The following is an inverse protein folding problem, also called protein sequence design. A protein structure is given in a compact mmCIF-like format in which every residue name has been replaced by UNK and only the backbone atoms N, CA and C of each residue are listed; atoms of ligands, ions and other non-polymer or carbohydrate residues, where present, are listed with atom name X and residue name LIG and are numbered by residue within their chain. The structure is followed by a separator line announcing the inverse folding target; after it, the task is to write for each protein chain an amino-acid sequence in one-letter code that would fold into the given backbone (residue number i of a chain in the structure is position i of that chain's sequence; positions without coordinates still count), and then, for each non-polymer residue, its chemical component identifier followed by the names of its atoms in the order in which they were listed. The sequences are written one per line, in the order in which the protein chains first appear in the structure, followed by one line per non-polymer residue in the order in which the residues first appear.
data_IF_091036948405
#
_entry.id   IF_091036948405
#
_cell.length_a   1.000
_cell.length_b   1.000
_cell.length_c   1.000
_cell.angle_alpha   90.00
_cell.angle_beta   90.00
_cell.angle_gamma   90.00
#
_symmetry.space_group_name_H-M   'P 1'
#
loop_
_entity.id
_entity.type
_entity.pdbx_description
1 polymer ?
#
# COMPACT_ATOMS: atom_id res chain seq x y z
N UNK A 1 -8.83 37.57 -77.10
CA UNK A 1 -9.19 36.53 -77.85
C UNK A 1 -8.32 35.73 -76.76
N UNK A 2 -9.52 34.60 -76.07
CA UNK A 2 -9.07 33.49 -75.16
C UNK A 2 -8.08 33.45 -74.76
N UNK A 3 -8.44 33.26 -73.00
CA UNK A 3 -8.04 31.82 -71.82
C UNK A 3 -7.05 31.43 -72.39
N UNK A 4 -6.49 31.79 -70.70
CA UNK A 4 -5.18 30.24 -70.48
C UNK A 4 -5.45 30.29 -68.45
N UNK A 5 -6.30 29.28 -67.87
CA UNK A 5 -6.49 29.18 -66.17
C UNK A 5 -5.14 28.40 -66.19
N UNK A 6 -4.20 28.61 -64.92
CA UNK A 6 -3.71 27.94 -63.99
C UNK A 6 -4.01 27.94 -63.03
N UNK A 7 -4.17 26.63 -62.37
CA UNK A 7 -4.59 26.31 -60.68
C UNK A 7 -3.19 26.24 -60.04
N UNK A 8 -2.98 26.81 -58.83
CA UNK A 8 -1.56 26.36 -58.89
C UNK A 8 -2.01 25.95 -57.04
N UNK A 9 -2.25 24.46 -56.78
CA UNK A 9 -2.32 23.86 -55.66
C UNK A 9 -1.54 24.27 -54.70
N UNK A 10 -1.96 24.98 -53.64
CA UNK A 10 -1.39 25.02 -52.23
C UNK A 10 -1.14 23.93 -51.57
N UNK A 11 0.04 23.46 -51.35
CA UNK A 11 -0.29 22.14 -50.23
C UNK A 11 -0.39 22.36 -49.18
N UNK A 12 -1.45 21.94 -47.96
CA UNK A 12 -1.50 21.96 -46.37
C UNK A 12 -0.11 21.09 -46.03
N UNK A 13 0.76 21.62 -45.42
CA UNK A 13 1.88 20.75 -44.79
C UNK A 13 1.42 20.74 -43.17
N UNK A 14 1.35 19.21 -42.95
CA UNK A 14 0.99 18.87 -41.97
C UNK A 14 1.00 19.33 -40.07
N UNK A 15 0.46 19.51 -39.09
CA UNK A 15 0.43 19.91 -38.09
C UNK A 15 -0.14 18.27 -37.41
N UNK A 16 0.59 17.49 -37.34
CA UNK A 16 -0.09 16.04 -37.04
C UNK A 16 0.74 16.84 -35.10
N UNK A 17 -0.58 17.29 -34.62
CA UNK A 17 -0.65 17.18 -33.11
C UNK A 17 -0.47 16.13 -32.55
N UNK A 18 0.23 15.71 -32.15
CA UNK A 18 1.18 14.64 -31.18
C UNK A 18 0.01 15.25 -29.99
N UNK A 19 -0.83 14.71 -29.32
CA UNK A 19 -0.90 14.47 -28.16
C UNK A 19 -0.44 13.79 -27.45
N UNK A 20 0.78 14.21 -26.22
CA UNK A 20 1.65 13.47 -26.10
C UNK A 20 0.39 13.38 -24.76
N UNK A 21 -0.07 12.23 -24.86
CA UNK A 21 -0.74 11.53 -23.39
C UNK A 21 0.53 11.36 -22.47
N UNK A 22 0.66 12.54 -21.49
CA UNK A 22 1.15 12.22 -20.11
C UNK A 22 0.62 11.41 -19.87
N UNK A 23 1.36 10.08 -19.60
CA UNK A 23 1.04 9.56 -19.09
C UNK A 23 0.93 9.29 -17.83
N UNK A 24 0.05 8.91 -16.64
CA UNK A 24 -0.04 9.45 -15.11
C UNK A 24 1.40 9.27 -14.64
N UNK A 25 2.40 10.08 -14.50
CA UNK A 25 3.72 9.90 -13.87
C UNK A 25 3.14 9.24 -12.65
N UNK A 26 3.44 8.02 -12.56
CA UNK A 26 3.87 7.17 -11.22
C UNK A 26 4.80 7.61 -10.20
N UNK A 27 4.12 8.73 -9.54
CA UNK A 27 4.78 9.31 -8.37
C UNK A 27 5.58 8.28 -8.48
N UNK A 28 6.95 8.43 -7.86
CA UNK A 28 7.95 7.80 -7.48
C UNK A 28 7.58 7.65 -5.78
N UNK A 29 7.76 5.93 -5.34
CA UNK A 29 7.18 5.33 -4.51
C UNK A 29 7.39 6.26 -3.44
N UNK A 30 6.30 7.28 -2.66
CA UNK A 30 6.67 7.60 -1.14
C UNK A 30 7.73 7.05 -0.71
N UNK A 31 8.52 7.61 0.42
CA UNK A 31 9.31 7.33 1.35
C UNK A 31 9.23 5.91 1.74
N UNK A 32 10.31 4.93 1.40
CA UNK A 32 10.03 3.79 1.80
C UNK A 32 10.90 3.15 3.31
N UNK A 33 10.00 2.78 4.27
CA UNK A 33 10.90 2.37 5.61
C UNK A 33 10.73 0.95 5.96
N UNK A 34 11.89 0.35 6.03
CA UNK A 34 11.74 -1.39 5.94
C UNK A 34 10.90 -2.06 4.93
N UNK A 35 11.71 -1.12 3.64
CA UNK A 35 10.86 -1.50 2.02
C UNK A 35 9.55 -1.74 2.21
N UNK A 36 8.75 -1.13 2.96
CA UNK A 36 7.36 -0.98 2.84
C UNK A 36 7.00 0.41 2.30
N UNK A 37 6.39 0.43 1.01
CA UNK A 37 6.17 2.42 0.22
C UNK A 37 5.08 3.02 1.60
N UNK A 38 5.52 4.01 1.41
CA UNK A 38 4.74 5.18 2.44
C UNK A 38 2.96 5.04 1.74
N UNK A 39 2.08 4.95 2.75
CA UNK A 39 0.76 4.54 2.65
C UNK A 39 0.26 3.25 2.69
N UNK A 40 1.09 2.75 2.97
CA UNK A 40 0.77 0.90 3.53
C UNK A 40 0.70 0.50 4.67
N UNK A 41 0.45 -0.71 4.84
CA UNK A 41 0.51 -1.35 5.99
C UNK A 41 1.06 -2.66 5.58
N UNK A 42 2.58 -2.98 5.63
CA UNK A 42 3.19 -3.94 5.11
C UNK A 42 3.21 -5.27 6.10
N UNK A 43 3.22 -6.44 5.82
CA UNK A 43 3.11 -7.56 6.34
C UNK A 43 4.41 -8.49 6.05
N UNK A 44 5.13 -8.92 6.81
CA UNK A 44 6.52 -9.61 6.29
C UNK A 44 6.43 -11.02 6.89
N UNK A 45 6.13 -12.06 5.89
CA UNK A 45 6.64 -13.26 6.53
C UNK A 45 7.58 -13.69 5.52
N UNK A 46 8.10 -15.38 6.35
CA UNK A 46 9.67 -16.23 5.53
C UNK A 46 9.31 -16.28 3.70
N UNK A 47 7.87 -16.49 3.59
CA UNK A 47 7.85 -16.44 2.20
C UNK A 47 7.59 -15.20 1.58
N UNK A 48 7.60 -14.03 2.22
CA UNK A 48 7.85 -12.76 1.26
C UNK A 48 7.08 -11.41 2.43
N UNK A 49 6.47 -10.51 1.28
CA UNK A 49 6.06 -9.79 2.12
C UNK A 49 4.59 -9.31 1.18
N UNK A 50 3.37 -8.48 2.25
CA UNK A 50 2.22 -8.23 1.39
C UNK A 50 2.40 -6.51 1.80
N UNK A 51 1.74 -5.74 0.73
CA UNK A 51 1.17 -4.60 0.93
C UNK A 51 -0.23 -4.49 0.90
N UNK A 52 -1.01 -3.79 1.94
CA UNK A 52 -2.33 -3.72 2.35
C UNK A 52 -2.23 -2.47 2.17
N UNK A 53 -3.27 -1.92 1.02
CA UNK A 53 -3.40 -0.26 0.92
C UNK A 53 -3.89 0.24 2.35
N UNK A 54 -3.44 1.55 2.43
CA UNK A 54 -4.04 2.79 3.07
C UNK A 54 -5.48 2.70 2.85
N UNK A 55 -6.02 3.27 1.53
CA UNK A 55 -7.34 3.20 0.96
C UNK A 55 -8.57 2.74 1.79
N UNK A 56 -8.75 2.54 2.79
CA UNK A 56 -9.64 1.68 3.29
C UNK A 56 -9.40 0.75 4.54
N UNK A 57 -10.15 -0.28 5.08
CA UNK A 57 -10.65 -1.23 5.59
C UNK A 57 -9.77 -2.43 4.63
N UNK A 58 -8.77 -3.19 5.17
CA UNK A 58 -8.52 -4.57 4.37
C UNK A 58 -9.02 -5.53 5.23
N UNK A 59 -10.00 -6.41 4.61
CA UNK A 59 -9.97 -7.75 4.63
C UNK A 59 -9.51 -8.98 4.14
N UNK A 60 -8.45 -9.20 5.36
CA UNK A 60 -7.51 -10.56 5.01
C UNK A 60 -7.68 -12.03 5.24
N UNK A 61 -9.05 -11.86 5.94
CA UNK A 61 -9.74 -13.40 6.50
C UNK A 61 -9.76 -14.39 5.05
N UNK A 62 -9.16 -14.44 4.07
CA UNK A 62 -9.27 -15.25 3.05
C UNK A 62 -7.41 -15.71 2.85
N UNK A 63 -6.88 -14.26 3.28
CA UNK A 63 -5.31 -14.50 3.07
C UNK A 63 -4.74 -16.11 3.63
N UNK A 64 -3.58 -16.69 3.20
CA UNK A 64 -3.14 -17.35 3.71
C UNK A 64 -1.78 -17.33 4.28
N UNK A 65 -1.34 -15.98 4.28
CA UNK A 65 -0.29 -15.46 4.91
C UNK A 65 0.12 -15.53 6.43
N UNK A 66 0.64 -15.94 6.85
CA UNK A 66 0.99 -15.73 8.31
C UNK A 66 2.49 -15.13 8.38
N UNK A 67 2.31 -13.77 8.53
CA UNK A 67 3.44 -12.55 8.77
C UNK A 67 4.20 -13.68 10.33
N UNK A 68 5.20 -13.03 10.50
CA UNK A 68 6.10 -12.57 11.53
C UNK A 68 6.07 -11.17 12.29
N UNK A 69 6.24 -10.78 11.03
CA UNK A 69 5.68 -8.88 11.41
C UNK A 69 4.72 -8.02 10.51
N UNK A 70 4.24 -7.52 11.56
CA UNK A 70 3.11 -6.17 10.29
C UNK A 70 4.13 -4.94 10.99
N UNK A 71 3.61 -3.69 10.06
CA UNK A 71 4.33 -2.29 10.42
C UNK A 71 2.92 -1.14 9.69
N UNK A 72 3.09 -0.39 10.01
CA UNK A 72 2.41 1.10 9.69
C UNK A 72 3.01 1.98 8.95
N UNK A 73 3.65 1.86 7.60
CA UNK A 73 3.49 3.36 7.05
C UNK A 73 3.06 3.83 6.22
N UNK A 74 1.97 3.66 6.81
CA UNK A 74 0.72 4.56 5.65
C UNK A 74 0.26 6.06 6.88
N UNK A 75 -0.41 6.81 6.17
CA UNK A 75 -1.18 7.76 6.79
C UNK A 75 -2.11 8.03 5.30
N UNK A 76 -3.84 7.37 6.22
CA UNK A 76 -4.78 7.23 5.17
C UNK A 76 -5.07 8.76 4.85
N UNK A 77 -5.18 9.46 6.39
CA UNK A 77 -5.86 11.05 6.13
C UNK A 77 -5.23 11.97 7.45
N UNK A 78 -5.48 12.90 7.09
CA UNK A 78 -4.88 14.13 8.40
C UNK A 78 -5.99 13.56 9.54
N UNK A 79 -5.14 12.93 10.74
CA UNK A 79 -6.04 12.70 11.51
C UNK A 79 -6.78 10.75 11.85
N UNK A 80 -5.68 10.42 10.31
CA UNK A 80 -6.44 9.00 10.51
C UNK A 80 -4.42 8.26 10.40
N UNK A 81 -4.13 7.65 11.53
CA UNK A 81 -2.48 7.69 11.29
C UNK A 81 -2.26 5.91 12.54
N UNK A 82 -3.35 5.57 13.07
CA UNK A 82 -3.83 4.59 13.38
C UNK A 82 -4.28 3.28 12.65
N UNK A 83 -3.75 2.07 12.99
CA UNK A 83 -4.43 0.67 12.23
C UNK A 83 -4.78 -0.63 13.67
N UNK A 84 -5.87 -0.21 13.57
CA UNK A 84 -5.98 -1.57 14.81
C UNK A 84 -6.03 -2.61 12.64
N UNK A 85 -5.53 -3.75 13.79
CA UNK A 85 -5.47 -5.08 13.75
C UNK A 85 -6.09 -6.30 14.17
N UNK A 86 -6.65 -6.95 13.15
CA UNK A 86 -7.35 -8.10 14.50
C UNK A 86 -7.19 -9.66 13.27
N UNK A 87 -6.87 -10.69 14.42
CA UNK A 87 -6.15 -12.04 13.61
C UNK A 87 -6.86 -13.38 14.46
N UNK A 88 -6.19 -14.06 14.18
CA UNK A 88 -6.43 -15.75 15.03
C UNK A 88 -4.96 -16.27 15.20
N UNK A 89 -4.82 -16.46 16.66
CA UNK A 89 -3.24 -17.10 16.65
C UNK A 89 -4.08 -18.44 16.81
N UNK A 90 -3.13 -19.03 16.35
CA UNK A 90 -3.33 -20.78 16.26
C UNK A 90 -1.93 -21.38 17.09
N UNK A 91 -2.11 -21.70 18.66
CA UNK A 91 -0.88 -22.13 19.67
C UNK A 91 -1.53 -23.59 19.82
N UNK A 92 -0.49 -24.45 19.76
CA UNK A 92 -0.89 -25.87 20.06
C UNK A 92 -1.92 -26.63 20.14
N UNK A 93 -2.83 -25.75 18.47
CA UNK A 93 -4.07 -26.28 17.97
C UNK A 93 -5.22 -25.87 18.50
N UNK A 94 -5.19 -24.68 19.58
CA UNK A 94 -6.15 -24.05 20.23
C UNK A 94 -6.05 -22.56 19.54
N UNK A 95 -7.18 -22.09 19.05
CA UNK A 95 -7.16 -20.84 18.73
C UNK A 95 -7.97 -19.44 18.84
N UNK A 96 -7.66 -18.22 19.13
CA UNK A 96 -7.12 -17.52 19.95
C UNK A 96 -7.59 -15.99 18.96
N UNK A 97 -8.68 -15.23 19.44
CA UNK A 97 -8.18 -14.34 18.98
C UNK A 97 -7.70 -13.02 18.96
N UNK A 98 -6.87 -12.20 18.72
CA UNK A 98 -5.54 -11.42 18.70
C UNK A 98 -5.51 -10.01 18.16
N UNK A 99 -5.34 -8.98 18.39
CA UNK A 99 -5.36 -7.94 17.72
C UNK A 99 -4.52 -6.48 18.31
N UNK A 100 -4.32 -5.40 17.97
CA UNK A 100 -3.59 -4.25 18.43
C UNK A 100 -3.89 -3.10 17.64
N UNK A 101 -3.01 -2.23 18.21
CA UNK A 101 -2.88 -0.77 17.22
C UNK A 101 -1.76 -0.70 16.92
N UNK A 102 -1.63 -0.59 15.54
CA UNK A 102 -0.38 0.58 15.06
C UNK A 102 -0.78 1.85 14.62
N UNK A 103 0.69 2.19 15.08
CA UNK A 103 0.55 3.31 15.00
C UNK A 103 1.54 3.72 13.68
N UNK A 104 1.14 4.83 13.24
CA UNK A 104 2.06 5.37 11.50
C UNK A 104 3.51 6.44 12.05
N UNK A 105 4.54 4.98 11.44
CA UNK A 105 5.54 6.14 11.44
C UNK A 105 5.90 6.44 10.34
N UNK A 106 5.81 7.82 11.14
CA UNK A 106 6.65 9.26 10.40
C UNK A 106 7.93 8.70 9.78
N UNK A 107 7.92 9.04 8.13
CA UNK A 107 9.05 8.65 7.00
C UNK A 107 9.96 9.93 7.14
N UNK A 108 10.10 10.78 8.39
CA UNK A 108 11.06 12.02 8.73
C UNK A 108 12.33 11.31 9.87
N UNK A 109 11.34 9.83 10.46
CA UNK A 109 12.07 9.29 11.37
C UNK A 109 12.92 8.08 10.67
N UNK A 110 14.24 7.64 11.19
CA UNK A 110 14.06 6.70 10.31
C UNK A 110 14.56 5.24 11.21
N UNK A 111 14.11 5.33 12.31
CA UNK A 111 13.94 4.21 13.13
C UNK A 111 12.46 4.27 13.24
N UNK A 112 11.87 2.86 13.66
CA UNK A 112 10.73 2.74 13.73
C UNK A 112 10.52 2.56 15.49
N UNK A 113 9.44 3.27 15.31
CA UNK A 113 9.37 3.53 16.65
C UNK A 113 8.08 2.50 17.67
N UNK A 114 8.31 2.45 18.61
CA UNK A 114 7.42 1.66 19.97
C UNK A 114 5.74 1.83 19.37
N UNK A 115 4.85 0.49 19.02
CA UNK A 115 3.63 0.63 18.38
C UNK A 115 3.27 0.85 16.60
N UNK A 116 4.06 1.44 15.93
CA UNK A 116 4.01 1.36 14.85
C UNK A 116 4.93 -0.02 14.33
N UNK A 117 5.17 -1.28 14.78
CA UNK A 117 5.21 -2.46 14.47
C UNK A 117 4.87 -3.51 15.46
N UNK A 118 4.78 -4.79 15.16
CA UNK A 118 3.97 -6.11 15.92
C UNK A 118 4.95 -7.38 15.24
N UNK A 119 5.89 -7.23 16.23
CA UNK A 119 7.15 -9.02 15.81
C UNK A 119 6.08 -9.78 16.54
N UNK A 120 6.85 -11.32 16.45
CA UNK A 120 6.69 -12.55 16.90
C UNK A 120 5.11 -12.76 16.59
N UNK A 121 4.89 -12.30 15.57
CA UNK A 121 3.54 -13.32 14.90
C UNK A 121 3.50 -14.00 14.45
N UNK A 122 4.88 -14.94 14.14
CA UNK A 122 5.16 -16.26 13.54
C UNK A 122 6.19 -16.58 14.86
N UNK A 123 5.80 -18.33 15.43
CA UNK A 123 7.01 -18.82 16.02
C UNK A 123 7.58 -19.50 15.28
N UNK A 124 6.66 -20.47 15.47
CA UNK A 124 6.60 -21.65 14.48
C UNK A 124 5.30 -22.00 13.98
N UNK A 125 5.04 -23.42 13.28
CA UNK A 125 3.88 -23.79 12.28
C UNK A 125 2.94 -23.96 13.67
N UNK A 126 3.32 -24.40 14.79
CA UNK A 126 2.10 -24.87 15.91
C UNK A 126 1.74 -23.61 16.37
N UNK A 127 2.47 -22.37 16.41
CA UNK A 127 2.24 -21.00 16.85
C UNK A 127 2.33 -20.10 15.89
N UNK A 128 1.64 -19.47 15.40
CA UNK A 128 1.31 -18.48 13.98
C UNK A 128 0.16 -17.62 14.46
N UNK A 129 0.20 -16.81 13.84
CA UNK A 129 -0.76 -15.48 13.51
C UNK A 129 -1.67 -15.29 12.33
N UNK A 130 -2.33 -15.86 12.51
CA UNK A 130 -3.18 -14.96 10.43
C UNK A 130 -3.93 -13.85 10.46
N UNK A 131 -3.30 -12.61 9.72
CA UNK A 131 -4.14 -11.63 10.27
C UNK A 131 -5.56 -11.10 9.76
N UNK A 132 -6.53 -11.47 9.79
CA UNK A 132 -7.60 -11.36 9.46
C UNK A 132 -8.48 -9.85 8.85
N UNK A 133 -8.08 -8.77 9.58
CA UNK A 133 -8.82 -7.32 9.30
C UNK A 133 -7.68 -6.94 9.66
N UNK A 134 -7.26 -5.15 8.51
CA UNK A 134 -6.81 -4.28 8.71
C UNK A 134 -7.67 -2.74 9.19
N UNK A 135 -8.02 -2.28 9.91
CA UNK A 135 -8.93 -1.20 10.38
C UNK A 135 -8.12 0.34 10.33
N UNK A 136 -8.61 1.43 9.26
CA UNK A 136 -7.95 2.70 9.98
C UNK A 136 -8.67 3.04 10.63
N UNK A 137 -7.91 3.31 12.10
CA UNK A 137 -8.57 4.82 12.80
C UNK A 137 -7.86 5.94 13.13
N UNK A 138 -8.39 7.44 14.02
CA UNK A 138 -8.20 8.19 14.36
C UNK A 138 -7.21 7.78 15.48
N UNK A 139 -7.85 6.95 16.36
CA UNK A 139 -7.07 6.75 17.90
C UNK A 139 -7.07 5.29 17.94
N UNK A 140 -6.32 4.62 18.75
CA UNK A 140 -6.43 3.62 19.30
C UNK A 140 -7.27 3.00 19.86
N UNK A 141 -8.22 2.21 20.14
CA UNK A 141 -9.48 2.15 21.40
C UNK A 141 -8.78 1.96 22.52
#
# INVERSE_FOLDING_TARGET
MRARLSRVLAAAGGIVATVALAGPAQASPSATVDNCPSEYVCLYAKSGYMFAPTKGDADLSKSKMYPNRIFNNGKRYPGADHVYWAGKRERNGKVTDVGGCLHYHSTNNKTPEAGTYVTGLYKSDSDRVRITTLRWSGECP
#
